data_IF_374483310814
#
_entry.id   IF_374483310814
#
_cell.length_a   1.000
_cell.length_b   1.000
_cell.length_c   1.000
_cell.angle_alpha   90.00
_cell.angle_beta   90.00
_cell.angle_gamma   90.00
#
_symmetry.space_group_name_H-M   'P 1'
#
loop_
_entity.id
_entity.type
_entity.pdbx_description
1 polymer ?
#
# COMPACT_ATOMS: atom_id res chain seq x y z
N UNK A 1 -15.28 0.52 8.03
CA UNK A 1 -14.12 -0.39 8.85
C UNK A 1 -12.71 0.31 9.17
N UNK A 2 -12.10 0.79 10.32
CA UNK A 2 -10.88 1.53 10.73
C UNK A 2 -9.90 0.67 10.38
N UNK A 3 -8.93 0.89 11.05
CA UNK A 3 -7.33 0.43 11.20
C UNK A 3 -7.89 -0.48 12.29
N UNK A 4 -8.31 -0.58 13.45
CA UNK A 4 -8.32 -1.40 14.24
C UNK A 4 -8.94 -2.27 14.37
N UNK A 5 -10.36 -2.24 13.61
CA UNK A 5 -11.20 -3.22 13.40
C UNK A 5 -10.67 -4.05 12.28
N UNK A 6 -9.70 -3.54 11.21
CA UNK A 6 -9.35 -4.31 10.07
C UNK A 6 -8.01 -5.29 10.61
N UNK A 7 -7.49 -4.83 11.30
CA UNK A 7 -6.19 -5.57 12.95
C UNK A 7 -6.79 -6.74 13.62
N UNK A 8 -8.01 -6.08 14.03
CA UNK A 8 -9.41 -7.42 14.75
C UNK A 8 -9.49 -8.49 13.46
N UNK A 9 -10.22 -8.58 12.77
CA UNK A 9 -10.66 -9.19 11.32
C UNK A 9 -9.88 -10.02 11.42
N UNK A 10 -8.18 -9.64 10.87
CA UNK A 10 -7.16 -10.29 10.15
C UNK A 10 -6.89 -11.24 11.60
N UNK A 11 -7.09 -11.01 12.93
CA UNK A 11 -6.38 -11.67 14.05
C UNK A 11 -7.56 -12.65 14.40
N UNK A 12 -8.82 -12.55 13.53
CA UNK A 12 -9.89 -13.38 14.15
C UNK A 12 -10.11 -14.16 13.48
N UNK A 13 -9.15 -14.15 12.18
CA UNK A 13 -9.75 -15.45 11.14
C UNK A 13 -9.92 -14.99 10.28
N UNK A 14 -10.68 -13.75 10.01
CA UNK A 14 -11.93 -13.43 8.98
C UNK A 14 -11.16 -13.91 8.02
N UNK A 15 -9.89 -13.64 7.33
CA UNK A 15 -8.99 -13.40 5.92
C UNK A 15 -8.59 -15.12 5.66
N UNK A 16 -8.68 -16.39 6.71
CA UNK A 16 -7.45 -17.44 6.72
C UNK A 16 -7.60 -18.02 5.00
N UNK A 17 -9.45 -17.98 4.66
CA UNK A 17 -9.31 -18.48 3.10
C UNK A 17 -8.71 -17.71 2.35
N UNK A 18 -7.72 -16.42 2.45
CA UNK A 18 -6.85 -16.38 1.33
C UNK A 18 -5.50 -16.95 1.25
N UNK A 19 -4.92 -17.11 0.28
CA UNK A 19 -3.95 -17.79 0.33
C UNK A 19 -2.63 -17.10 0.20
N UNK A 20 -2.48 -16.28 1.21
CA UNK A 20 -0.97 -15.23 1.25
C UNK A 20 -0.61 -15.47 3.25
N UNK A 21 0.20 -15.27 3.65
CA UNK A 21 0.16 -15.25 5.11
C UNK A 21 0.97 -13.74 5.17
N UNK A 22 0.54 -12.79 5.73
CA UNK A 22 1.01 -11.68 6.11
C UNK A 22 1.08 -11.05 7.89
N UNK A 23 1.52 -10.43 7.89
CA UNK A 23 1.34 -9.56 9.42
C UNK A 23 0.69 -8.05 9.05
N UNK A 24 -0.42 -7.62 9.50
CA UNK A 24 -1.13 -6.52 9.86
C UNK A 24 -0.91 -6.01 11.16
N UNK A 25 -0.94 -4.78 10.79
CA UNK A 25 -0.57 -4.02 12.14
C UNK A 25 -1.00 -2.63 11.80
N UNK A 26 -1.65 -1.91 13.09
CA UNK A 26 -2.77 -0.58 12.54
C UNK A 26 -3.07 -0.48 13.97
N UNK A 27 -3.86 0.82 14.17
CA UNK A 27 -3.08 2.09 13.05
C UNK A 27 -1.52 2.35 13.55
N UNK A 28 -1.31 3.04 12.27
CA UNK A 28 0.09 3.43 12.14
C UNK A 28 0.63 4.80 11.56
N UNK A 29 1.29 5.93 12.16
CA UNK A 29 1.81 6.46 11.52
C UNK A 29 2.38 6.71 10.70
N UNK A 30 2.54 7.89 9.51
CA UNK A 30 3.58 7.30 8.32
C UNK A 30 5.41 7.21 8.81
N UNK A 31 5.87 8.09 9.68
CA UNK A 31 6.98 8.16 9.93
C UNK A 31 7.19 6.47 10.85
N UNK A 32 6.49 5.96 11.76
CA UNK A 32 6.55 4.77 11.97
C UNK A 32 6.48 3.80 11.05
N UNK A 33 5.71 3.76 9.93
CA UNK A 33 6.01 3.15 8.30
C UNK A 33 7.23 3.54 8.28
N UNK A 34 7.78 4.39 8.07
CA UNK A 34 9.14 4.39 7.35
C UNK A 34 10.09 4.65 8.36
N UNK A 35 10.20 4.38 10.07
CA UNK A 35 11.46 4.42 10.56
C UNK A 35 11.37 3.48 11.83
N UNK A 36 11.78 2.40 12.03
CA UNK A 36 11.81 1.48 13.73
C UNK A 36 12.24 2.72 14.48
N UNK A 37 13.41 3.72 14.65
CA UNK A 37 13.72 4.59 15.48
C UNK A 37 12.29 5.70 16.28
N UNK A 38 11.67 5.70 14.67
CA UNK A 38 10.64 6.63 15.30
C UNK A 38 9.07 5.86 15.72
N UNK A 39 9.54 4.15 15.63
CA UNK A 39 8.81 3.76 16.74
C UNK A 39 9.24 3.02 17.85
N UNK A 40 10.14 3.42 18.39
CA UNK A 40 10.86 3.11 19.17
C UNK A 40 11.15 4.54 20.46
N UNK A 41 10.88 5.94 19.70
CA UNK A 41 10.72 6.76 20.21
C UNK A 41 9.48 7.13 20.78
N UNK A 42 8.40 6.62 20.26
CA UNK A 42 6.80 6.66 20.66
C UNK A 42 7.09 5.41 21.86
N UNK A 43 7.82 4.28 21.72
CA UNK A 43 7.24 3.53 22.43
C UNK A 43 6.23 2.26 21.62
N UNK A 44 6.01 2.42 20.40
CA UNK A 44 5.43 1.65 20.03
C UNK A 44 6.15 0.27 19.64
N UNK A 45 5.84 -0.94 20.34
CA UNK A 45 6.42 -2.13 20.04
C UNK A 45 5.40 -2.81 19.17
N UNK A 46 6.44 -2.72 17.51
CA UNK A 46 5.76 -3.21 16.26
C UNK A 46 6.78 -4.41 15.53
N UNK A 47 6.34 -5.22 14.74
CA UNK A 47 7.29 -6.16 14.06
C UNK A 47 7.53 -5.96 12.93
N UNK A 48 6.84 -4.87 12.44
CA UNK A 48 7.14 -4.35 11.11
C UNK A 48 7.17 -2.77 10.64
N UNK A 49 7.44 -1.73 12.08
CA UNK A 49 7.92 -0.68 12.05
C UNK A 49 8.97 -0.38 11.17
N UNK A 50 9.02 0.50 10.26
CA UNK A 50 10.34 0.89 9.22
C UNK A 50 10.60 -0.21 8.41
N UNK A 51 9.81 -1.65 8.08
CA UNK A 51 10.16 -2.49 7.27
C UNK A 51 8.21 -2.84 6.67
N UNK A 52 8.15 -1.97 6.20
CA UNK A 52 6.07 -2.12 5.53
C UNK A 52 6.57 -1.93 4.55
N UNK A 53 6.15 -3.14 3.49
CA UNK A 53 5.65 -3.04 2.20
C UNK A 53 4.45 -2.87 1.69
N UNK A 54 3.62 -2.62 2.53
CA UNK A 54 2.20 -2.41 1.94
C UNK A 54 1.88 -0.86 3.26
N UNK A 55 0.57 -0.10 2.68
CA UNK A 55 0.23 0.93 3.43
C UNK A 55 -1.50 0.75 3.28
N UNK A 56 -2.11 0.68 3.81
CA UNK A 56 -3.51 1.28 3.71
C UNK A 56 -4.11 2.54 4.03
N UNK A 57 -4.35 3.84 3.00
CA UNK A 57 -4.68 4.52 3.29
C UNK A 57 -6.01 4.65 3.69
N UNK A 58 -6.37 5.64 4.92
CA UNK A 58 -7.96 5.69 5.63
C UNK A 58 -8.88 5.67 4.43
N UNK A 59 -8.75 6.16 3.53
CA UNK A 59 -9.40 7.04 2.83
C UNK A 59 -8.91 7.75 1.32
N UNK A 60 -9.91 7.89 0.31
CA UNK A 60 -9.37 8.09 -0.99
C UNK A 60 -7.84 9.65 -1.04
N UNK A 61 -8.72 10.33 -0.45
CA UNK A 61 -7.94 11.47 -0.29
C UNK A 61 -6.60 11.66 0.52
N UNK A 62 -6.47 10.67 1.36
CA UNK A 62 -5.03 10.47 2.35
C UNK A 62 -4.18 9.99 1.01
N UNK A 63 -4.74 8.94 0.45
CA UNK A 63 -3.97 7.76 -0.37
C UNK A 63 -3.15 8.70 -1.48
N UNK A 64 -4.38 9.47 -2.26
CA UNK A 64 -3.80 10.57 -3.39
C UNK A 64 -2.80 11.74 -2.88
N UNK A 65 -3.10 12.22 -2.02
CA UNK A 65 -2.12 13.39 -1.36
C UNK A 65 -0.61 12.42 -1.38
N UNK A 66 -0.65 11.34 -0.91
CA UNK A 66 0.68 10.42 -0.57
C UNK A 66 1.27 9.82 -1.70
N UNK A 67 0.40 9.33 -2.36
CA UNK A 67 1.26 9.09 -3.97
C UNK A 67 1.37 10.24 -4.46
N UNK A 68 0.89 11.39 -4.87
CA UNK A 68 1.04 12.72 -5.32
C UNK A 68 2.55 13.62 -4.85
N UNK A 69 2.37 13.42 -3.60
CA UNK A 69 3.99 13.88 -2.48
C UNK A 69 4.62 13.08 -2.60
N UNK A 70 5.29 11.40 -2.93
CA UNK A 70 5.97 10.81 -3.08
C UNK A 70 6.62 10.97 -4.64
N UNK A 71 5.51 11.30 -5.38
CA UNK A 71 5.59 11.84 -7.26
C UNK A 71 6.71 12.98 -7.15
N UNK A 72 5.68 13.73 -6.63
CA UNK A 72 6.29 15.41 -7.40
C UNK A 72 7.36 15.72 -6.12
N UNK A 73 7.05 15.55 -4.90
CA UNK A 73 8.24 16.12 -3.86
C UNK A 73 9.35 14.91 -3.69
N UNK A 74 9.21 13.64 -3.78
CA UNK A 74 10.33 12.49 -3.35
C UNK A 74 10.40 12.11 -4.55
N UNK A 75 10.43 12.35 -6.17
CA UNK A 75 10.74 12.03 -6.97
C UNK A 75 10.48 10.12 -7.45
N UNK A 76 9.87 9.79 -6.43
CA UNK A 76 9.26 8.02 -6.68
C UNK A 76 8.92 8.23 -8.09
N UNK A 77 9.32 6.58 -8.56
CA UNK A 77 8.76 6.02 -10.06
C UNK A 77 7.22 5.61 -9.12
N UNK A 78 6.51 5.47 -10.11
CA UNK A 78 5.18 5.32 -9.86
C UNK A 78 4.37 4.53 -10.74
N UNK A 79 3.20 3.30 -10.22
CA UNK A 79 2.84 2.69 -11.32
C UNK A 79 1.55 2.15 -10.50
N UNK A 80 0.45 2.62 -11.28
CA UNK A 80 -0.84 1.83 -10.72
C UNK A 80 -1.52 1.16 -11.75
N UNK A 81 -2.81 0.06 -11.35
CA UNK A 81 -3.56 -0.87 -11.42
C UNK A 81 -4.82 -1.43 -10.33
N UNK A 82 -5.81 -0.95 -11.06
CA UNK A 82 -6.83 -1.36 -10.62
C UNK A 82 -6.92 -3.21 -10.46
N UNK A 83 -7.30 -3.62 -9.42
CA UNK A 83 -7.14 -5.45 -9.37
C UNK A 83 -8.74 -5.30 -8.62
N UNK A 84 -9.14 -6.82 -8.59
CA UNK A 84 -10.50 -7.39 -8.17
C UNK A 84 -11.55 -7.28 -9.20
N UNK A 85 -10.89 -7.22 -10.87
CA UNK A 85 -11.78 -7.67 -12.17
C UNK A 85 -11.37 -9.42 -12.22
N UNK A 86 -11.62 -9.45 -13.83
CA UNK A 86 -11.39 -10.42 -14.18
C UNK A 86 -9.85 -10.28 -15.11
N UNK A 87 -9.56 -9.44 -15.47
CA UNK A 87 -8.27 -8.48 -15.82
C UNK A 87 -7.72 -7.53 -14.99
N UNK A 88 -6.03 -7.23 -14.62
CA UNK A 88 -5.71 -5.99 -14.22
C UNK A 88 -6.42 -4.89 -15.22
N UNK A 89 -6.16 -4.00 -14.58
CA UNK A 89 -6.66 -2.91 -15.39
C UNK A 89 -6.06 -1.05 -15.19
N UNK A 90 -5.15 -0.96 -16.42
CA UNK A 90 -4.36 0.25 -16.29
C UNK A 90 -5.02 1.56 -15.88
N UNK A 91 -4.89 2.21 -14.86
CA UNK A 91 -5.57 3.93 -14.61
C UNK A 91 -4.77 4.30 -14.97
N UNK A 92 -4.56 5.66 -15.73
CA UNK A 92 -3.53 6.71 -15.83
C UNK A 92 -4.28 7.98 -15.49
N UNK A 93 -3.53 9.15 -14.55
CA UNK A 93 -4.06 10.09 -14.85
C UNK A 93 -3.62 10.97 -16.05
N UNK A 94 -4.17 12.50 -16.66
CA UNK A 94 -3.97 12.64 -18.05
C UNK A 94 -2.77 13.51 -17.80
N UNK A 95 -2.02 13.80 -16.51
CA UNK A 95 -0.87 14.40 -16.06
C UNK A 95 0.19 13.48 -16.05
N UNK A 96 0.07 12.04 -16.10
CA UNK A 96 1.44 11.01 -16.03
C UNK A 96 2.44 11.10 -17.02
N UNK A 97 3.21 11.40 -16.94
CA UNK A 97 4.27 11.22 -18.07
C UNK A 97 4.29 9.85 -18.53
N UNK A 98 4.91 9.60 -20.04
CA UNK A 98 5.19 8.46 -20.64
C UNK A 98 5.45 7.10 -19.91
N UNK A 99 6.89 7.29 -18.45
CA UNK A 99 7.18 6.29 -17.90
C UNK A 99 6.60 5.73 -17.05
N UNK A 100 5.57 6.64 -16.22
CA UNK A 100 4.49 6.25 -15.36
C UNK A 100 3.47 5.72 -15.84
N UNK A 101 3.29 5.92 -17.22
CA UNK A 101 2.16 4.98 -18.02
C UNK A 101 2.81 3.59 -18.33
N UNK A 102 3.87 3.89 -18.70
CA UNK A 102 4.75 2.26 -19.30
C UNK A 102 4.76 1.41 -17.44
N UNK A 103 5.24 2.19 -16.91
CA UNK A 103 5.08 1.25 -15.23
C UNK A 103 4.06 0.48 -14.78
N UNK A 104 2.94 1.76 -15.31
CA UNK A 104 1.27 0.55 -14.97
C UNK A 104 0.87 -0.63 -16.05
N UNK A 105 1.52 -0.31 -17.55
CA UNK A 105 1.21 -1.57 -17.85
C UNK A 105 2.59 -2.99 -17.56
N UNK A 106 3.92 -2.75 -17.29
CA UNK A 106 4.70 -3.52 -16.47
C UNK A 106 4.03 -4.13 -15.60
N UNK A 107 3.56 -3.45 -14.50
CA UNK A 107 2.90 -3.86 -13.16
C UNK A 107 1.91 -4.87 -13.70
N UNK A 108 1.09 -4.36 -14.68
CA UNK A 108 -0.08 -5.13 -15.26
C UNK A 108 -0.22 -6.23 -15.64
N UNK A 109 1.21 -6.36 -16.73
CA UNK A 109 1.58 -8.07 -16.98
C UNK A 109 2.03 -8.60 -15.97
N UNK A 110 2.75 -8.23 -14.72
CA UNK A 110 3.15 -9.00 -13.66
C UNK A 110 2.16 -9.70 -13.28
N UNK A 111 1.35 -8.72 -12.76
CA UNK A 111 -0.09 -8.93 -11.98
C UNK A 111 -1.02 -10.32 -12.64
N UNK A 112 -1.01 -9.92 -13.71
CA UNK A 112 -1.78 -11.11 -14.95
C UNK A 112 -1.11 -11.75 -15.13
N UNK A 113 0.41 -12.28 -15.14
CA UNK A 113 1.06 -13.48 -14.99
C UNK A 113 1.29 -14.35 -13.70
N UNK A 114 0.67 -13.76 -12.55
CA UNK A 114 1.09 -14.53 -11.59
C UNK A 114 -0.58 -15.52 -10.80
N UNK A 115 -1.24 -15.82 -11.93
CA UNK A 115 -2.11 -16.03 -12.00
C UNK A 115 -1.72 -17.99 -12.14
#
# INVERSE_FOLDING_TARGET
MDAAALVAAWRDGEFDELPCTCTVEGPMAIDVVASREAAEHKGINSVIAGKVDLTLAPNLECGNVHCKTLVHYCKAKFAGVVLGAMVPIVLVSRTDDPETKFYGIALSCLVAGGR
#
